data_IF_639333376362
#
_entry.id   IF_639333376362
#
_cell.length_a   1.000
_cell.length_b   1.000
_cell.length_c   1.000
_cell.angle_alpha   90.00
_cell.angle_beta   90.00
_cell.angle_gamma   90.00
#
_symmetry.space_group_name_H-M   'P 1'
#
loop_
_entity.id
_entity.type
_entity.pdbx_description
1 polymer ?
#
# COMPACT_ATOMS: atom_id res chain seq x y z
N UNK A 1 13.06 28.96 -6.53
CA UNK A 1 11.89 29.20 -7.22
C UNK A 1 11.67 27.58 -8.48
N UNK A 2 10.56 27.01 -7.80
CA UNK A 2 10.69 25.57 -8.19
C UNK A 2 8.68 25.44 -8.36
N UNK A 3 8.62 25.30 -9.29
CA UNK A 3 7.20 25.09 -9.84
C UNK A 3 6.86 23.91 -9.56
N UNK A 4 5.70 24.06 -8.43
CA UNK A 4 4.84 22.49 -8.33
C UNK A 4 3.51 22.66 -9.37
N UNK A 5 3.76 22.11 -10.11
CA UNK A 5 3.08 21.71 -11.50
C UNK A 5 1.78 21.22 -10.84
N UNK A 6 0.56 21.65 -10.78
CA UNK A 6 -0.62 21.06 -10.14
C UNK A 6 -1.04 20.04 -10.93
N UNK A 7 -1.93 18.92 -9.72
CA UNK A 7 -2.81 18.46 -10.40
C UNK A 7 -3.99 18.92 -10.25
N UNK A 8 -4.65 19.34 -11.91
CA UNK A 8 -5.60 20.24 -12.36
C UNK A 8 -7.10 19.29 -11.21
N UNK A 9 -8.00 20.44 -10.46
CA UNK A 9 -8.88 20.24 -10.46
C UNK A 9 -10.11 20.91 -11.26
N UNK A 10 -10.67 20.00 -11.60
CA UNK A 10 -11.68 20.33 -12.84
C UNK A 10 -12.77 21.97 -12.13
N UNK A 11 -12.27 22.93 -12.59
CA UNK A 11 -13.21 24.42 -12.91
C UNK A 11 -13.59 24.98 -11.49
N UNK A 12 -12.92 25.06 -10.48
CA UNK A 12 -12.79 26.26 -9.29
C UNK A 12 -11.55 26.51 -9.17
N UNK A 13 -11.24 28.28 -9.66
CA UNK A 13 -10.43 29.30 -9.55
C UNK A 13 -9.41 28.62 -8.16
N UNK A 14 -8.98 28.53 -7.80
CA UNK A 14 -7.97 28.48 -6.64
C UNK A 14 -7.39 29.76 -6.15
N UNK A 15 -8.14 30.38 -5.99
CA UNK A 15 -7.67 31.98 -4.93
C UNK A 15 -6.81 31.71 -4.51
N UNK A 16 -5.79 32.59 -4.07
CA UNK A 16 -4.45 33.00 -3.59
C UNK A 16 -5.15 32.66 -1.72
N UNK A 17 -4.56 31.35 -1.67
CA UNK A 17 -5.10 30.54 -0.38
C UNK A 17 -3.33 30.69 0.16
N UNK A 18 -3.19 30.96 1.55
CA UNK A 18 -1.95 31.21 2.14
C UNK A 18 -1.69 29.47 2.14
N UNK A 19 -0.30 29.75 2.13
CA UNK A 19 0.50 27.81 2.27
C UNK A 19 0.11 27.05 2.92
N UNK A 20 0.01 27.29 3.89
CA UNK A 20 -0.40 26.58 4.99
C UNK A 20 -1.88 26.12 5.14
N UNK A 21 -2.82 26.85 4.71
CA UNK A 21 -3.98 26.09 4.41
C UNK A 21 -4.35 25.41 3.54
N UNK A 22 -3.47 25.89 2.31
CA UNK A 22 -3.45 25.07 0.89
C UNK A 22 -3.12 23.57 1.38
N UNK A 23 -1.80 23.34 2.26
CA UNK A 23 -1.32 22.17 2.91
C UNK A 23 -2.51 21.74 3.84
N UNK A 24 -2.71 22.35 4.65
CA UNK A 24 -4.00 21.61 5.13
C UNK A 24 -5.17 21.44 4.99
N UNK A 25 -5.46 21.63 3.54
CA UNK A 25 -6.75 21.51 2.73
C UNK A 25 -5.86 19.84 2.26
N UNK A 26 -4.82 20.13 1.42
CA UNK A 26 -4.22 18.81 0.59
C UNK A 26 -4.41 17.35 1.33
N UNK A 27 -3.71 17.99 2.87
CA UNK A 27 -3.58 16.57 3.67
C UNK A 27 -5.26 16.16 4.55
N UNK A 28 -5.47 16.84 4.83
CA UNK A 28 -7.47 16.65 5.09
C UNK A 28 -8.17 15.97 4.27
N UNK A 29 -7.96 16.04 2.75
CA UNK A 29 -8.29 15.27 1.68
C UNK A 29 -8.01 13.72 2.29
N UNK A 30 -6.69 12.92 2.58
CA UNK A 30 -6.14 12.27 2.59
C UNK A 30 -6.14 11.46 4.06
N UNK A 31 -7.09 11.99 5.23
CA UNK A 31 -8.04 11.25 6.28
C UNK A 31 -9.16 11.31 6.10
N UNK A 32 -9.26 10.46 7.12
CA UNK A 32 -11.19 9.96 7.60
C UNK A 32 -11.26 11.03 7.83
N UNK A 33 -12.78 10.97 8.17
CA UNK A 33 -13.49 12.27 8.99
C UNK A 33 -13.48 12.14 10.54
N UNK A 34 -13.38 10.59 10.94
CA UNK A 34 -13.55 10.33 11.91
C UNK A 34 -12.53 9.54 12.81
N UNK A 35 -10.94 9.87 12.18
CA UNK A 35 -9.74 9.69 12.02
C UNK A 35 -9.08 9.41 13.48
N UNK A 36 -8.74 8.88 14.34
CA UNK A 36 -8.38 8.87 15.62
C UNK A 36 -6.50 8.93 15.81
N UNK A 37 -5.64 9.83 16.65
CA UNK A 37 -4.29 9.66 16.93
C UNK A 37 -3.72 8.48 17.01
N UNK A 38 -4.65 6.75 17.56
CA UNK A 38 -4.24 5.58 17.51
C UNK A 38 -4.50 4.81 16.13
N UNK A 39 -5.55 5.52 15.23
CA UNK A 39 -5.02 4.97 13.71
C UNK A 39 -3.85 4.41 13.54
N UNK A 40 -4.01 3.14 13.10
CA UNK A 40 -2.30 3.04 12.44
C UNK A 40 -2.85 3.18 10.59
N UNK A 41 -2.06 4.00 9.79
CA UNK A 41 -2.00 3.38 8.87
C UNK A 41 -1.28 3.00 8.14
N UNK A 42 -1.81 1.72 7.19
CA UNK A 42 -1.00 0.91 6.43
C UNK A 42 -0.66 1.60 4.78
N UNK A 43 0.48 2.20 4.89
CA UNK A 43 0.86 2.95 3.89
C UNK A 43 1.82 2.20 3.03
N UNK A 44 1.50 1.97 1.63
CA UNK A 44 2.37 1.66 0.63
C UNK A 44 2.48 2.56 -0.94
N UNK A 45 3.46 2.44 -1.93
CA UNK A 45 3.22 2.59 -3.27
C UNK A 45 2.22 1.73 -3.45
N UNK A 46 1.70 2.15 -4.80
CA UNK A 46 0.62 0.94 -5.95
C UNK A 46 1.29 -0.10 -6.14
N UNK A 47 0.67 -1.70 -5.70
CA UNK A 47 1.43 -2.87 -6.14
C UNK A 47 2.57 -3.24 -5.74
N UNK A 48 2.69 -2.70 -4.37
CA UNK A 48 3.86 -3.14 -3.11
C UNK A 48 3.80 -4.19 -2.55
N UNK A 49 2.87 -4.74 -3.00
CA UNK A 49 2.21 -5.82 -2.04
C UNK A 49 1.37 -5.84 -0.90
N UNK A 50 0.05 -4.83 -0.68
CA UNK A 50 0.03 -4.56 0.25
C UNK A 50 -1.54 -5.13 0.57
N UNK A 51 -1.94 -5.80 -0.66
CA UNK A 51 -3.09 -6.70 -0.59
C UNK A 51 -3.44 -8.20 0.44
N UNK A 52 -1.69 -8.62 0.09
CA UNK A 52 -1.00 -9.90 0.70
C UNK A 52 -1.22 -9.27 2.42
N UNK A 53 -0.29 -8.54 2.68
CA UNK A 53 -0.20 -7.66 3.79
C UNK A 53 -1.30 -7.49 4.55
N UNK A 54 -2.53 -6.93 4.46
CA UNK A 54 -3.74 -7.04 4.49
C UNK A 54 -4.14 -8.36 5.31
N UNK A 55 -3.99 -9.17 4.30
CA UNK A 55 -4.81 -10.34 4.72
C UNK A 55 -3.62 -11.19 5.92
N UNK A 56 -2.68 -10.86 5.72
CA UNK A 56 -1.51 -11.19 7.36
C UNK A 56 -1.68 -10.79 8.55
N UNK A 57 -2.27 -9.38 8.28
CA UNK A 57 -2.69 -8.65 9.63
C UNK A 57 -3.86 -8.82 10.02
N UNK A 58 -4.83 -8.58 9.20
CA UNK A 58 -6.52 -9.45 9.62
C UNK A 58 -6.48 -10.60 10.22
N UNK A 59 -6.32 -11.35 9.24
CA UNK A 59 -5.76 -13.16 10.07
C UNK A 59 -4.89 -13.06 11.33
N UNK A 60 -3.58 -12.17 11.77
CA UNK A 60 -3.53 -12.47 12.66
C UNK A 60 -3.96 -11.65 13.90
N UNK A 61 -4.31 -10.64 14.11
CA UNK A 61 -5.64 -10.00 14.65
C UNK A 61 -6.70 -10.86 14.77
N UNK A 62 -7.24 -11.72 13.83
CA UNK A 62 -8.24 -12.38 13.68
C UNK A 62 -7.80 -13.49 14.98
N UNK A 63 -6.75 -14.29 14.87
CA UNK A 63 -6.43 -15.20 15.47
C UNK A 63 -5.80 -14.84 17.20
N UNK A 64 -5.27 -13.73 17.08
CA UNK A 64 -4.94 -12.83 18.46
C UNK A 64 -5.88 -12.66 19.39
N UNK A 65 -7.29 -12.50 18.64
CA UNK A 65 -8.17 -11.48 19.73
C UNK A 65 -9.52 -12.84 19.40
N UNK A 66 -9.57 -13.70 18.98
CA UNK A 66 -10.21 -14.82 19.12
C UNK A 66 -11.74 -14.48 18.23
N UNK A 67 -11.47 -13.80 17.21
CA UNK A 67 -12.47 -13.80 16.20
C UNK A 67 -13.26 -14.52 15.28
N UNK A 68 -14.53 -14.95 15.24
CA UNK A 68 -15.10 -15.86 14.84
C UNK A 68 -14.89 -15.82 13.40
N UNK A 69 -15.13 -14.63 13.00
CA UNK A 69 -15.09 -13.85 11.74
C UNK A 69 -14.01 -14.18 10.51
N UNK A 70 -14.00 -15.28 9.29
CA UNK A 70 -13.42 -14.65 8.43
C UNK A 70 -13.00 -14.08 7.75
N UNK A 71 -11.28 -13.89 7.47
CA UNK A 71 -11.27 -12.33 6.53
C UNK A 71 -11.71 -13.12 4.97
N UNK A 72 -12.15 -12.71 4.13
CA UNK A 72 -11.98 -13.02 2.49
C UNK A 72 -12.04 -11.74 2.23
N UNK A 73 -11.96 -11.73 0.92
CA UNK A 73 -12.34 -10.57 -0.09
C UNK A 73 -13.22 -9.61 -0.08
N UNK A 74 -14.25 -10.21 0.45
CA UNK A 74 -15.73 -9.75 0.91
C UNK A 74 -15.68 -8.80 1.88
N UNK A 75 -15.23 -9.31 2.60
CA UNK A 75 -15.07 -8.37 4.17
C UNK A 75 -13.89 -7.57 4.64
N UNK A 76 -12.62 -7.70 3.58
CA UNK A 76 -11.11 -7.31 4.10
C UNK A 76 -11.10 -5.55 4.20
N UNK A 77 -12.13 -5.21 3.21
CA UNK A 77 -12.37 -3.64 3.12
C UNK A 77 -13.51 -3.12 4.44
N UNK A 78 -14.21 -4.07 5.25
CA UNK A 78 -14.78 -3.44 5.96
C UNK A 78 -13.46 -3.95 7.56
N UNK A 79 -12.53 -4.68 7.60
CA UNK A 79 -12.03 -5.22 8.49
C UNK A 79 -10.16 -4.27 8.18
N UNK A 80 -10.34 -3.54 7.42
CA UNK A 80 -9.01 -2.93 7.48
C UNK A 80 -9.13 -1.98 5.99
N UNK A 81 -10.17 -0.57 6.26
CA UNK A 81 -10.51 0.11 5.37
C UNK A 81 -9.75 0.34 4.78
N UNK A 82 -9.91 0.89 2.92
CA UNK A 82 -8.48 1.74 2.62
C UNK A 82 -9.34 3.14 2.61
N UNK A 83 -8.77 4.07 2.06
CA UNK A 83 -8.63 5.90 1.73
C UNK A 83 -9.21 5.63 0.56
N UNK A 84 -10.36 6.03 -0.22
CA UNK A 84 -10.41 5.92 -1.42
C UNK A 84 -10.72 7.47 -2.05
N UNK A 85 -10.31 8.11 -2.60
CA UNK A 85 -11.03 9.46 -2.93
C UNK A 85 -11.18 10.58 -2.01
N UNK A 86 -11.72 12.07 -1.68
CA UNK A 86 -12.21 12.59 -0.68
C UNK A 86 -12.11 11.97 0.76
N UNK A 87 -11.71 10.91 1.41
CA UNK A 87 -11.57 10.19 2.47
C UNK A 87 -12.94 10.38 3.42
N UNK A 88 -13.62 9.69 2.20
CA UNK A 88 -14.95 8.81 2.50
C UNK A 88 -14.97 7.75 2.55
N UNK A 89 -13.89 7.26 3.94
CA UNK A 89 -14.50 5.65 4.72
C UNK A 89 -15.62 5.28 5.12
N UNK A 90 -15.91 4.17 4.24
CA UNK A 90 -17.11 3.77 4.81
C UNK A 90 -16.74 3.05 6.39
N UNK A 91 -17.11 3.75 7.40
CA UNK A 91 -16.89 3.01 8.82
C UNK A 91 -17.13 1.75 9.25
N UNK A 92 -16.22 1.11 9.37
CA UNK A 92 -15.35 -0.10 9.46
C UNK A 92 -14.46 -0.11 9.96
N UNK A 93 -13.40 -1.44 10.18
CA UNK A 93 -12.41 -2.03 10.82
C UNK A 93 -12.79 -2.57 11.69
N UNK A 94 -11.42 -3.68 12.00
CA UNK A 94 -11.39 -3.88 13.52
C UNK A 94 -12.13 -4.89 13.73
N UNK A 95 -13.11 -5.52 12.66
CA UNK A 95 -14.02 -6.74 13.26
C UNK A 95 -15.17 -5.84 14.31
N UNK A 96 -15.17 -4.61 13.43
CA UNK A 96 -16.41 -3.69 14.65
C UNK A 96 -15.83 -3.44 16.06
N UNK A 97 -14.46 -4.10 16.27
CA UNK A 97 -14.76 -4.14 17.70
C UNK A 97 -13.44 -2.78 18.03
N UNK A 98 -13.86 -2.26 19.36
CA UNK A 98 -12.89 -1.42 19.72
C UNK A 98 -12.08 -1.25 20.72
N UNK A 99 -11.23 -2.74 20.84
CA UNK A 99 -10.18 -3.30 21.58
C UNK A 99 -9.36 -3.64 20.44
N UNK A 100 -9.99 -3.57 19.32
CA UNK A 100 -8.50 -4.02 18.44
C UNK A 100 -8.26 -3.06 17.32
N UNK A 101 -7.11 -3.34 17.50
CA UNK A 101 -6.46 -1.79 16.34
C UNK A 101 -7.23 -1.40 15.39
N UNK A 102 -7.00 -0.22 14.82
CA UNK A 102 -7.61 0.24 13.82
C UNK A 102 -6.72 0.37 12.44
N UNK A 103 -6.58 -0.25 11.83
CA UNK A 103 -6.14 0.30 10.29
C UNK A 103 -6.48 0.37 9.10
N UNK A 104 -5.52 1.23 8.61
CA UNK A 104 -6.59 2.28 7.55
C UNK A 104 -5.69 1.91 6.11
N UNK A 105 -5.92 1.14 5.47
CA UNK A 105 -5.03 1.09 4.01
C UNK A 105 -4.86 2.64 3.30
N UNK A 106 -3.40 3.14 2.77
CA UNK A 106 -3.81 4.08 2.16
C UNK A 106 -2.22 4.07 1.12
N UNK A 107 -2.53 4.61 0.29
CA UNK A 107 -1.38 4.80 -1.20
C UNK A 107 -1.00 6.57 -0.97
N UNK A 108 -1.24 7.31 -0.17
CA UNK A 108 -1.06 8.43 -0.62
C UNK A 108 0.32 8.85 0.05
N UNK A 109 1.08 10.00 -0.71
CA UNK A 109 2.12 10.47 -0.53
C UNK A 109 2.20 11.46 1.38
N UNK A 110 3.46 11.13 1.63
CA UNK A 110 3.15 11.47 3.18
C UNK A 110 2.23 12.99 3.60
N UNK A 111 2.20 12.48 4.82
CA UNK A 111 1.06 12.75 5.44
C UNK A 111 1.19 13.37 7.02
N UNK A 112 1.65 14.74 7.65
CA UNK A 112 1.94 14.67 9.14
C UNK A 112 1.07 14.12 10.36
N UNK A 113 -0.35 13.76 9.77
CA UNK A 113 -1.57 13.78 10.62
C UNK A 113 -1.86 11.92 10.76
N UNK A 114 -0.69 11.45 10.05
CA UNK A 114 -0.70 9.92 10.31
C UNK A 114 0.39 9.66 11.17
N UNK A 115 -0.12 9.63 12.70
CA UNK A 115 0.92 9.32 13.59
C UNK A 115 1.47 8.16 13.79
N UNK A 116 0.50 6.93 13.37
CA UNK A 116 1.71 5.63 13.28
C UNK A 116 0.76 4.79 11.86
N UNK A 117 2.37 4.66 11.37
CA UNK A 117 2.64 4.53 10.12
C UNK A 117 3.42 2.71 9.98
N UNK A 118 2.62 2.08 8.95
CA UNK A 118 3.60 0.47 8.69
C UNK A 118 3.58 1.07 7.32
N UNK A 119 4.50 1.24 6.79
CA UNK A 119 5.32 1.70 5.59
C UNK A 119 6.25 0.52 5.09
N UNK A 120 4.96 -0.08 3.97
CA UNK A 120 5.10 -0.91 3.02
C UNK A 120 6.19 -0.88 1.20
N UNK A 121 7.61 -0.70 1.86
CA UNK A 121 8.18 -0.79 0.51
C UNK A 121 8.05 -2.28 -0.47
N UNK A 122 8.49 -2.06 -1.72
CA UNK A 122 8.90 -3.06 -2.63
C UNK A 122 10.53 -2.48 -3.93
N UNK A 123 10.97 -3.62 -4.20
CA UNK A 123 11.66 -3.31 -5.50
C UNK A 123 11.13 -2.57 -6.35
N UNK A 124 11.51 -1.24 -6.90
CA UNK A 124 10.92 -0.48 -8.09
C UNK A 124 10.63 -0.85 -9.28
N UNK A 125 11.71 -1.89 -9.33
CA UNK A 125 11.67 -2.70 -11.12
C UNK A 125 10.10 -3.75 -11.04
N UNK A 126 10.19 -4.44 -9.71
CA UNK A 126 8.98 -5.51 -9.46
C UNK A 126 7.87 -4.85 -9.39
N UNK A 127 7.86 -3.26 -8.58
CA UNK A 127 6.61 -2.13 -8.59
C UNK A 127 5.94 -1.95 -10.34
N UNK A 128 6.90 -1.17 -10.75
CA UNK A 128 7.00 -1.11 -12.45
C UNK A 128 5.97 -2.24 -13.02
N UNK A 129 6.65 -3.10 -13.47
CA UNK A 129 5.97 -4.35 -14.02
C UNK A 129 5.03 -4.59 -13.14
N UNK A 130 4.41 -4.74 -12.23
CA UNK A 130 3.34 -4.97 -11.81
C UNK A 130 2.28 -4.02 -11.72
N UNK A 131 2.29 -2.85 -12.05
CA UNK A 131 1.51 -1.67 -12.36
C UNK A 131 1.32 -1.56 -13.17
N UNK A 132 2.25 -1.90 -14.34
CA UNK A 132 1.88 -1.68 -15.60
C UNK A 132 0.73 -2.76 -16.14
N UNK A 133 1.06 -4.16 -15.39
CA UNK A 133 -0.28 -5.02 -16.06
C UNK A 133 -1.55 -4.72 -15.31
N UNK A 134 -1.18 -3.98 -14.18
CA UNK A 134 -2.43 -3.47 -13.45
C UNK A 134 -3.23 -2.64 -14.18
N UNK A 135 -2.69 -1.41 -14.30
CA UNK A 135 -3.44 -0.15 -15.16
C UNK A 135 -4.00 -0.73 -16.30
N UNK A 136 -3.08 -1.91 -17.29
CA UNK A 136 -3.83 -2.28 -19.07
C UNK A 136 -4.67 -3.42 -18.08
N UNK A 137 -4.81 -4.29 -17.16
CA UNK A 137 -6.20 -4.88 -16.66
C UNK A 137 -7.51 -3.82 -16.24
N UNK A 138 -7.33 -2.88 -15.99
CA UNK A 138 -8.12 -1.75 -15.61
C UNK A 138 -8.74 -0.55 -16.90
N UNK A 139 -8.06 -0.92 -17.81
CA UNK A 139 -8.06 -0.13 -19.28
C UNK A 139 -7.77 1.12 -18.29
N UNK A 140 -6.59 1.91 -17.76
CA UNK A 140 -6.33 3.19 -17.87
C UNK A 140 -5.34 3.45 -18.40
N UNK A 141 -4.61 2.69 -18.62
CA UNK A 141 -3.51 2.86 -19.79
C UNK A 141 -4.09 1.86 -21.57
N UNK A 142 -4.04 2.88 -22.73
CA UNK A 142 -4.08 2.54 -23.66
C UNK A 142 -3.62 0.56 -23.83
N UNK A 143 -4.11 -0.20 -24.47
CA UNK A 143 -3.47 -1.38 -24.48
C UNK A 143 -2.32 -1.37 -26.31
N UNK A 144 -1.91 -0.32 -26.65
CA UNK A 144 -0.79 0.01 -27.21
C UNK A 144 0.25 0.44 -26.61
N UNK A 145 -0.05 0.70 -25.37
CA UNK A 145 0.98 1.29 -24.44
C UNK A 145 2.63 -0.12 -23.77
N UNK A 146 3.45 0.35 -24.13
CA UNK A 146 4.21 -0.64 -23.61
C UNK A 146 5.05 -0.38 -22.38
N UNK A 147 5.60 -0.85 -21.78
CA UNK A 147 6.10 -1.38 -20.53
C UNK A 147 6.75 0.20 -20.21
N UNK A 148 7.98 -0.13 -21.57
CA UNK A 148 8.91 1.22 -21.20
C UNK A 148 8.75 2.81 -21.33
N UNK A 149 6.98 2.51 -21.74
CA UNK A 149 6.25 4.22 -22.07
C UNK A 149 6.05 4.71 -20.55
N UNK A 150 5.42 3.24 -20.22
CA UNK A 150 4.77 3.57 -19.05
C UNK A 150 5.81 3.86 -17.79
N UNK A 151 7.02 3.32 -17.92
CA UNK A 151 8.71 3.41 -16.74
C UNK A 151 8.45 5.15 -17.25
N UNK A 152 8.73 5.41 -18.00
CA UNK A 152 8.69 6.91 -18.16
C UNK A 152 7.70 7.84 -18.22
N UNK A 153 6.44 7.51 -17.80
CA UNK A 153 4.87 8.19 -17.98
C UNK A 153 5.47 9.17 -16.14
N UNK A 154 5.07 10.28 -16.61
CA UNK A 154 5.00 11.61 -15.54
C UNK A 154 4.40 10.77 -14.30
N UNK A 155 3.11 10.59 -14.26
CA UNK A 155 1.58 9.82 -13.24
C UNK A 155 1.68 8.79 -13.23
N UNK A 156 2.65 7.82 -13.24
CA UNK A 156 2.37 6.09 -13.31
C UNK A 156 3.94 5.56 -13.37
N UNK A 157 4.84 6.40 -13.82
CA UNK A 157 6.21 5.94 -14.23
C UNK A 157 7.01 6.06 -12.73
N UNK A 158 7.95 5.91 -12.64
CA UNK A 158 9.52 5.62 -11.56
C UNK A 158 9.43 6.77 -11.06
N UNK A 159 9.57 7.92 -11.31
CA UNK A 159 9.54 9.08 -10.74
C UNK A 159 8.26 9.54 -9.54
N UNK A 160 7.08 8.58 -10.00
CA UNK A 160 5.87 8.79 -9.11
C UNK A 160 6.35 8.21 -7.92
N UNK A 161 6.65 6.96 -8.08
CA UNK A 161 7.46 5.94 -6.88
C UNK A 161 8.36 6.76 -5.90
N UNK A 162 9.30 7.16 -7.04
CA UNK A 162 10.65 8.19 -6.27
C UNK A 162 10.30 8.93 -5.63
N UNK A 163 8.98 9.78 -5.90
CA UNK A 163 8.35 10.95 -5.33
C UNK A 163 7.75 10.37 -3.68
N UNK A 164 6.89 9.23 -3.95
CA UNK A 164 5.97 8.89 -2.70
C UNK A 164 7.03 8.35 -1.71
N UNK A 165 8.22 7.65 -2.18
CA UNK A 165 9.10 7.01 -1.48
C UNK A 165 10.07 8.17 -0.37
N UNK A 166 10.12 9.15 -1.28
CA UNK A 166 11.28 10.50 -0.67
C UNK A 166 9.98 10.90 0.14
N UNK A 167 8.84 11.51 -0.08
CA UNK A 167 8.21 11.84 1.13
C UNK A 167 7.89 11.26 2.18
N UNK A 168 8.11 10.06 2.30
CA UNK A 168 7.88 8.79 3.29
C UNK A 168 9.39 8.83 4.11
N UNK A 169 10.74 9.15 3.33
CA UNK A 169 11.50 8.54 4.02
C UNK A 169 11.75 10.21 4.87
N UNK A 170 11.95 11.28 4.24
CA UNK A 170 12.42 12.71 4.59
C UNK A 170 12.04 13.43 4.85
N UNK A 171 10.54 13.37 4.76
CA UNK A 171 9.63 14.31 5.29
C UNK A 171 8.77 14.22 6.39
N UNK A 172 9.12 13.06 7.53
CA UNK A 172 8.34 12.75 8.25
C UNK A 172 9.12 13.16 9.75
N UNK A 173 8.18 13.21 10.59
CA UNK A 173 9.03 13.99 11.75
C UNK A 173 9.10 12.52 13.12
N UNK A 174 9.98 12.15 13.14
CA UNK A 174 10.19 11.22 14.27
C UNK A 174 10.16 11.46 15.62
N UNK A 175 9.80 12.76 15.90
CA UNK A 175 9.40 13.06 17.70
C UNK A 175 8.17 13.17 17.48
N UNK A 176 7.28 13.46 16.15
CA UNK A 176 5.67 12.96 16.13
C UNK A 176 5.31 11.77 15.53
N UNK A 177 5.45 11.39 14.67
CA UNK A 177 5.58 10.37 13.72
C UNK A 177 6.04 8.48 14.15
N UNK A 178 5.15 7.49 14.03
CA UNK A 178 5.76 6.16 14.61
C UNK A 178 5.74 5.84 13.13
N UNK A 179 7.12 5.45 12.56
CA UNK A 179 6.99 5.17 10.79
C UNK A 179 7.46 3.95 11.53
N UNK A 180 7.20 2.51 10.68
CA UNK A 180 7.89 1.32 10.82
C UNK A 180 7.53 1.06 9.45
N UNK A 181 8.90 0.76 8.96
CA UNK A 181 9.35 0.20 7.32
C UNK A 181 9.04 -1.27 7.57
N UNK A 182 9.10 -1.92 6.11
CA UNK A 182 9.00 -2.83 6.20
C UNK A 182 9.01 -3.12 4.52
N UNK A 183 9.95 -4.55 3.87
CA UNK A 183 9.75 -4.10 2.65
C UNK A 183 9.08 -5.81 2.26
N UNK A 184 8.55 -5.84 1.08
CA UNK A 184 8.07 -7.23 0.71
C UNK A 184 8.90 -8.13 0.46
N UNK A 185 9.73 -8.03 -0.13
CA UNK A 185 10.82 -8.98 -0.03
C UNK A 185 11.34 -9.95 1.31
N UNK A 186 11.46 -8.70 2.24
CA UNK A 186 12.03 -9.83 3.51
C UNK A 186 10.86 -10.48 4.29
N UNK A 187 8.75 -10.18 3.63
CA UNK A 187 8.14 -11.33 3.91
C UNK A 187 8.33 -12.47 3.36
N UNK A 188 8.74 -12.60 1.98
CA UNK A 188 8.58 -13.76 1.19
C UNK A 188 9.56 -14.09 1.44
N UNK A 189 10.92 -13.87 2.58
CA UNK A 189 12.17 -14.75 2.80
C UNK A 189 11.63 -15.07 4.15
N UNK A 190 11.46 -14.12 5.04
CA UNK A 190 10.82 -14.83 6.39
C UNK A 190 9.42 -14.30 6.88
N UNK A 191 8.46 -14.87 6.61
CA UNK A 191 7.09 -14.11 6.46
C UNK A 191 6.56 -14.04 8.40
N UNK A 192 7.05 -15.39 8.93
CA UNK A 192 7.34 -15.44 10.38
C UNK A 192 7.65 -14.11 11.09
N UNK A 193 8.94 -14.06 10.82
CA UNK A 193 9.85 -13.53 11.92
C UNK A 193 9.05 -11.89 11.25
N UNK A 194 8.94 -11.30 10.22
CA UNK A 194 8.42 -10.12 9.41
C UNK A 194 7.10 -10.04 10.20
N UNK A 195 6.16 -11.11 10.16
CA UNK A 195 4.85 -11.14 10.77
C UNK A 195 5.32 -10.51 12.61
N UNK A 196 5.39 -11.44 12.86
CA UNK A 196 5.96 -10.73 13.92
C UNK A 196 6.51 -9.22 15.05
N UNK A 197 7.82 -9.08 14.23
CA UNK A 197 8.13 -7.91 14.28
C UNK A 197 7.04 -6.80 13.92
N UNK A 198 5.92 -6.80 13.02
CA UNK A 198 4.74 -5.68 12.29
C UNK A 198 3.70 -6.23 13.86
N UNK A 199 3.29 -7.09 14.36
CA UNK A 199 2.45 -6.94 15.33
C UNK A 199 3.18 -6.62 16.43
N UNK A 200 4.42 -7.02 17.08
CA UNK A 200 5.26 -6.45 18.00
C UNK A 200 5.06 -4.93 17.75
N UNK A 201 5.23 -4.26 16.96
CA UNK A 201 5.14 -2.84 16.39
C UNK A 201 3.95 -1.95 16.21
N UNK A 202 2.62 -2.68 16.81
CA UNK A 202 1.78 -2.48 16.77
C UNK A 202 1.46 -2.79 18.55
N UNK A 203 2.38 -3.10 19.53
CA UNK A 203 1.97 -3.54 20.38
C UNK A 203 1.42 -5.04 21.05
N UNK A 204 1.15 -5.84 20.26
CA UNK A 204 0.45 -7.22 19.93
C UNK A 204 1.56 -8.50 20.15
N UNK A 205 1.77 -9.08 20.86
CA UNK A 205 2.92 -10.27 20.93
C UNK A 205 2.47 -11.62 20.66
N UNK A 206 2.67 -12.03 19.56
CA UNK A 206 1.60 -13.52 19.63
C UNK A 206 3.18 -14.37 19.51
N UNK A 207 2.06 -15.64 20.03
CA UNK A 207 2.77 -16.89 20.21
C UNK A 207 3.29 -17.37 18.66
N UNK A 208 4.20 -18.40 18.95
CA UNK A 208 4.46 -19.02 17.52
C UNK A 208 3.70 -19.93 16.88
N UNK A 209 3.13 -20.59 17.69
CA UNK A 209 1.64 -21.17 16.70
C UNK A 209 0.31 -20.23 16.31
N UNK A 210 0.03 -18.94 16.94
CA UNK A 210 -0.97 -17.97 16.40
C UNK A 210 -0.28 -17.53 15.27
N UNK A 211 1.22 -17.05 15.01
CA UNK A 211 2.20 -16.80 13.71
C UNK A 211 1.37 -17.47 12.88
N UNK A 212 1.71 -18.76 12.62
CA UNK A 212 2.00 -19.80 12.06
C UNK A 212 0.52 -20.13 11.52
N UNK A 213 -0.63 -20.10 12.03
CA UNK A 213 -2.52 -20.08 11.76
C UNK A 213 -2.48 -18.87 11.11
N UNK A 214 -2.18 -17.66 11.35
CA UNK A 214 -2.17 -16.56 10.82
C UNK A 214 -1.94 -16.31 9.39
N UNK A 215 -0.36 -17.07 8.93
CA UNK A 215 0.41 -17.22 7.97
C UNK A 215 -0.46 -18.07 6.91
N UNK A 216 -0.68 -19.51 7.30
CA UNK A 216 -1.39 -20.49 6.67
C UNK A 216 -2.94 -19.91 6.24
N UNK A 217 -3.90 -19.38 7.09
CA UNK A 217 -5.19 -18.47 6.97
C UNK A 217 -4.70 -17.29 5.39
N UNK A 218 -3.45 -16.70 5.82
CA UNK A 218 -3.04 -15.76 4.25
C UNK A 218 -2.56 -16.02 3.69
N UNK A 219 -2.44 -18.19 2.74
CA UNK A 219 -1.84 -18.35 2.08
C UNK A 219 -2.07 -18.09 1.02
N UNK A 220 -1.29 -17.85 -0.44
CA UNK A 220 -1.64 -17.77 -1.69
C UNK A 220 -2.83 -18.48 -2.22
N UNK A 221 -3.19 -19.68 -2.14
CA UNK A 221 -3.85 -21.13 -2.34
C UNK A 221 -5.03 -20.35 -2.03
N UNK A 222 -4.99 -19.58 -0.67
CA UNK A 222 -6.70 -19.24 0.51
C UNK A 222 -7.09 -17.94 -0.52
N UNK A 223 -6.22 -17.12 -0.32
CA UNK A 223 -6.48 -15.93 -1.00
C UNK A 223 -7.09 -15.77 -2.60
N UNK A 224 -6.70 -17.02 -3.20
CA UNK A 224 -6.82 -17.35 -4.57
C UNK A 224 -8.15 -17.89 -4.42
N UNK A 225 -8.20 -18.50 -4.01
CA UNK A 225 -9.94 -19.43 -3.25
C UNK A 225 -10.81 -18.21 -3.12
N UNK A 226 -10.49 -17.49 -2.57
CA UNK A 226 -11.56 -16.40 -1.83
C UNK A 226 -11.99 -15.19 -2.89
N UNK A 227 -10.89 -14.75 -3.53
CA UNK A 227 -10.98 -13.84 -5.14
C UNK A 227 -11.93 -14.92 -5.90
N UNK A 228 -11.68 -16.03 -6.43
CA UNK A 228 -12.96 -16.54 -7.36
C UNK A 228 -13.93 -16.26 -6.68
N UNK A 229 -14.27 -16.99 -5.60
CA UNK A 229 -15.60 -17.28 -5.17
C UNK A 229 -16.15 -15.39 -5.03
N UNK A 230 -15.64 -14.39 -4.72
CA UNK A 230 -15.51 -12.65 -4.91
C UNK A 230 -16.18 -12.87 -6.06
N UNK A 231 -15.16 -12.90 -7.13
CA UNK A 231 -16.01 -12.29 -8.71
C UNK A 231 -16.82 -13.44 -9.25
N UNK A 232 -16.95 -14.41 -9.13
CA UNK A 232 -18.19 -15.03 -9.33
C UNK A 232 -19.59 -14.43 -8.78
N UNK A 233 -19.79 -13.88 -7.74
CA UNK A 233 -20.72 -13.17 -7.49
C UNK A 233 -20.96 -12.03 -7.63
N UNK A 234 -19.83 -11.01 -8.15
CA UNK A 234 -20.44 -9.70 -8.33
C UNK A 234 -19.78 -9.29 -10.09
N UNK A 235 -19.96 -9.71 -10.88
CA UNK A 235 -19.99 -9.75 -12.28
C UNK A 235 -18.60 -8.92 -12.48
N UNK A 236 -17.23 -8.79 -11.59
CA UNK A 236 -16.16 -7.97 -11.74
C UNK A 236 -15.28 -9.08 -12.57
N UNK A 237 -14.81 -7.91 -13.31
CA UNK A 237 -14.21 -8.58 -14.60
C UNK A 237 -13.35 -9.97 -14.11
N UNK A 238 -13.24 -11.34 -14.66
CA UNK A 238 -12.55 -12.09 -14.64
C UNK A 238 -11.25 -12.05 -14.77
N UNK A 239 -11.21 -11.23 -15.73
CA UNK A 239 -9.46 -11.11 -16.56
C UNK A 239 -8.43 -10.27 -15.21
N UNK A 240 -9.29 -10.02 -13.85
CA UNK A 240 -8.23 -9.11 -12.95
C UNK A 240 -8.22 -9.75 -12.09
N UNK A 241 -6.71 -10.69 -11.93
CA UNK A 241 -7.04 -11.46 -10.23
C UNK A 241 -5.90 -10.20 -9.18
N UNK A 242 -5.94 -9.91 -7.99
CA UNK A 242 -5.25 -9.20 -7.11
C UNK A 242 -4.21 -10.21 -6.90
N UNK A 243 -4.54 -11.33 -6.85
CA UNK A 243 -3.73 -12.55 -6.26
C UNK A 243 -2.73 -13.21 -7.37
N UNK A 244 -2.18 -12.18 -8.30
CA UNK A 244 -1.58 -12.48 -8.95
C UNK A 244 -0.65 -14.04 -8.84
N UNK A 245 0.89 -13.65 -9.26
CA UNK A 245 2.32 -14.54 -8.86
C UNK A 245 2.96 -14.57 -7.36
N UNK A 246 2.49 -13.58 -6.76
CA UNK A 246 3.17 -13.45 -5.42
C UNK A 246 4.75 -13.29 -5.11
N UNK A 247 5.38 -12.87 -6.57
CA UNK A 247 6.72 -13.36 -6.22
C UNK A 247 7.59 -12.18 -6.55
N UNK A 248 8.69 -12.17 -6.00
CA UNK A 248 9.79 -11.37 -6.05
C UNK A 248 10.21 -11.54 -7.60
N UNK A 249 11.53 -10.46 -7.77
CA UNK A 249 12.16 -10.94 -9.00
C UNK A 249 11.44 -10.44 -10.32
N UNK A 250 10.66 -10.13 -10.49
CA UNK A 250 9.98 -9.39 -11.84
C UNK A 250 10.39 -8.57 -12.49
N UNK A 251 11.23 -7.70 -12.03
CA UNK A 251 12.12 -7.14 -13.00
C UNK A 251 13.13 -7.63 -14.35
N UNK A 252 13.02 -9.18 -14.35
CA UNK A 252 13.45 -9.52 -15.06
C UNK A 252 12.46 -9.65 -16.71
N UNK A 253 11.83 -9.32 -16.62
CA UNK A 253 10.81 -8.92 -17.56
C UNK A 253 10.91 -8.21 -18.25
N UNK A 254 11.84 -6.94 -17.82
CA UNK A 254 12.55 -5.83 -18.16
C UNK A 254 13.39 -5.65 -19.31
N UNK A 255 14.23 -4.62 -19.99
CA UNK A 255 14.87 -4.87 -21.14
C UNK A 255 16.05 -3.96 -19.75
N UNK A 256 17.15 -4.26 -20.19
CA UNK A 256 18.25 -3.82 -19.67
C UNK A 256 18.29 -2.46 -19.50
N UNK A 257 17.63 -1.56 -20.88
CA UNK A 257 17.99 -0.38 -21.03
C UNK A 257 17.03 0.21 -19.68
N UNK A 258 15.24 -0.58 -19.81
CA UNK A 258 14.78 -0.23 -18.66
C UNK A 258 14.74 -0.01 -17.47
N UNK A 259 15.60 -1.18 -17.01
CA UNK A 259 16.09 -1.44 -16.05
C UNK A 259 16.88 -0.69 -15.26
N UNK A 260 18.35 -0.31 -16.19
CA UNK A 260 19.00 0.81 -15.68
C UNK A 260 18.24 2.06 -15.55
N UNK A 261 17.37 2.57 -16.09
CA UNK A 261 16.49 3.26 -16.31
C UNK A 261 16.06 4.02 -14.97
N UNK A 262 15.27 2.68 -14.61
CA UNK A 262 14.79 2.67 -13.02
C UNK A 262 15.88 2.78 -12.13
N UNK A 263 16.70 1.88 -11.73
CA UNK A 263 17.67 1.98 -11.14
C UNK A 263 18.68 3.70 -10.99
N UNK A 264 18.82 3.79 -12.05
CA UNK A 264 19.36 5.16 -11.99
C UNK A 264 18.42 6.45 -11.83
N UNK A 265 17.31 6.63 -12.21
CA UNK A 265 15.95 7.23 -11.57
C UNK A 265 15.75 7.21 -9.63
N UNK A 266 15.97 5.94 -9.20
CA UNK A 266 15.35 5.72 -7.98
C UNK A 266 17.05 5.47 -6.93
N UNK A 267 17.96 5.45 -7.73
CA UNK A 267 19.18 5.15 -6.73
C UNK A 267 19.54 5.53 -5.08
N UNK A 268 18.70 6.77 -5.13
CA UNK A 268 19.53 7.54 -3.77
C UNK A 268 18.08 6.83 -2.95
N UNK A 269 17.17 7.08 -3.58
CA UNK A 269 16.03 6.81 -2.28
C UNK A 269 15.81 5.10 -2.16
N UNK A 270 16.27 4.35 -3.10
CA UNK A 270 16.19 3.12 -3.29
C UNK A 270 17.10 2.37 -2.37
N UNK A 271 18.37 2.78 -2.23
CA UNK A 271 19.53 2.44 -1.45
C UNK A 271 19.13 2.54 0.12
N UNK A 272 18.55 3.95 0.49
CA UNK A 272 17.92 3.96 1.37
C UNK A 272 16.84 3.25 2.78
N UNK A 273 16.61 2.61 1.29
CA UNK A 273 15.18 1.42 1.35
C UNK A 273 15.69 0.08 1.68
N UNK A 274 17.05 0.23 1.36
CA UNK A 274 17.65 -1.34 1.37
C UNK A 274 17.82 -2.24 -0.05
N UNK A 275 17.70 -1.27 -0.89
CA UNK A 275 17.50 -1.90 -2.23
C UNK A 275 18.86 -1.02 -2.99
N UNK A 276 20.17 -2.13 -3.34
CA UNK A 276 21.10 -2.27 -3.92
C UNK A 276 21.09 -2.90 -5.05
N UNK A 277 21.37 -1.62 -6.18
CA UNK A 277 21.43 -1.70 -7.97
C UNK A 277 23.01 -2.02 -8.40
#
# INVERSE_FOLDING_TARGET
>A
MNNISGFFLRGQKVLNLPRNLYQKMYYNRSLPKNHVVEDVFLVSYPKSGNTWLRFLIANALKVHYNVEQDVNFFNILDIIPSIIGDGNLRLGGSFGRTDIPRIIKSHSAYNPYYYRVILLVRDPRDVMVSYYHYLKGLKQISEATTISELIRDDKYGIMSWVKHSKSWYFDHNPASQRIKIFRYEDFLEDTKLQLFLLMESLGIIMDDSSLEEAIALSSKERMKESELKHASLNLVNEKMSFVRQGVANRGRELSESDKKFIEDSSRDIASLLGYNF
#
